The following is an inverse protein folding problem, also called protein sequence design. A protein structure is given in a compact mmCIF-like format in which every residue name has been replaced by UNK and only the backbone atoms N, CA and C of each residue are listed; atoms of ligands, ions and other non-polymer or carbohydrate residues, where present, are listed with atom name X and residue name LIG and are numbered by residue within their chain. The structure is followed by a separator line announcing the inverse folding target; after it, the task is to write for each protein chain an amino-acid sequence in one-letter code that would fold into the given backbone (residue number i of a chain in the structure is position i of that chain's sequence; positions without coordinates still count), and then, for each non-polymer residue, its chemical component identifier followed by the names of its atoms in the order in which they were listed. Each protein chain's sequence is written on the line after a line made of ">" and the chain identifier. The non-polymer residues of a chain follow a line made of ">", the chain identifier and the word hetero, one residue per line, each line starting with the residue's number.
data_IF_696513524680
#
_entry.id   IF_696513524680
#
_cell.length_a   1.000
_cell.length_b   1.000
_cell.length_c   1.000
_cell.angle_alpha   90.00
_cell.angle_beta   90.00
_cell.angle_gamma   90.00
#
_symmetry.space_group_name_H-M   'P 1'
#
loop_
_entity.id
_entity.type
_entity.pdbx_description
1 polymer ?
#
# COMPACT_ATOMS: atom_id res chain seq x y z
N UNK A 1 -23.43 50.54 20.88
CA UNK A 1 -24.06 51.00 22.34
C UNK A 1 -24.79 49.89 22.86
N UNK A 2 -24.17 49.08 23.54
CA UNK A 2 -23.32 49.27 25.05
C UNK A 2 -22.81 47.63 25.87
N UNK A 3 -21.73 47.20 25.94
CA UNK A 3 -20.64 47.81 27.03
C UNK A 3 -20.93 47.04 28.22
N UNK A 4 -20.02 45.76 28.38
CA UNK A 4 -19.64 45.12 30.12
C UNK A 4 -20.76 44.22 31.06
N UNK A 5 -20.13 43.37 31.87
CA UNK A 5 -19.30 42.74 32.34
C UNK A 5 -19.18 41.83 33.44
N UNK A 6 -18.45 40.71 33.67
CA UNK A 6 -17.90 40.43 35.22
C UNK A 6 -18.95 39.31 35.79
N UNK A 7 -18.48 38.08 36.10
CA UNK A 7 -18.39 37.17 37.20
C UNK A 7 -18.57 35.85 37.70
N UNK A 8 -17.48 35.07 37.52
CA UNK A 8 -17.57 33.89 38.18
C UNK A 8 -18.29 33.01 39.34
N UNK A 9 -18.77 32.30 39.20
CA UNK A 9 -18.10 31.33 40.72
C UNK A 9 -18.47 29.78 40.36
N UNK A 10 -16.99 29.05 40.99
CA UNK A 10 -16.48 27.96 41.12
C UNK A 10 -17.47 26.89 41.56
N UNK A 11 -17.14 25.50 40.95
CA UNK A 11 -17.53 24.23 41.71
C UNK A 11 -16.92 23.42 41.25
N UNK A 12 -15.27 22.96 41.53
CA UNK A 12 -15.47 21.76 42.54
C UNK A 12 -14.65 20.51 41.87
N UNK A 13 -14.04 19.96 42.03
CA UNK A 13 -13.03 18.38 42.15
C UNK A 13 -14.12 17.52 42.61
N UNK A 14 -14.29 16.33 41.59
CA UNK A 14 -14.57 15.16 41.53
C UNK A 14 -13.55 14.14 41.38
N UNK A 15 -12.35 13.74 41.77
CA UNK A 15 -11.65 12.90 41.78
C UNK A 15 -12.22 11.28 41.69
N UNK A 16 -12.11 10.35 40.80
CA UNK A 16 -12.29 9.09 40.75
C UNK A 16 -11.02 8.55 40.49
N UNK A 17 -10.55 8.11 41.86
CA UNK A 17 -9.43 6.76 42.15
C UNK A 17 -10.11 5.62 41.67
N UNK A 18 -9.92 4.48 41.27
CA UNK A 18 -9.86 2.98 41.20
C UNK A 18 -9.03 2.24 41.11
N UNK A 19 -8.28 1.57 42.60
CA UNK A 19 -7.18 0.97 42.71
C UNK A 19 -7.17 -0.33 41.72
N UNK A 20 -5.53 -0.65 40.88
CA UNK A 20 -5.19 -2.10 40.67
C UNK A 20 -5.36 -2.98 41.67
N UNK A 21 -6.02 -4.08 41.60
CA UNK A 21 -5.88 -5.41 42.03
C UNK A 21 -5.03 -6.55 41.66
N UNK A 22 -3.80 -7.09 42.35
CA UNK A 22 -2.71 -7.72 42.03
C UNK A 22 -3.26 -9.25 43.19
N UNK A 23 -3.39 -10.15 42.15
CA UNK A 23 -3.86 -11.39 42.59
C UNK A 23 -2.80 -12.47 42.31
N UNK A 24 -1.74 -12.87 42.84
CA UNK A 24 -1.08 -13.93 43.01
C UNK A 24 -1.74 -15.28 43.10
N UNK A 25 -1.64 -16.27 42.65
CA UNK A 25 -2.12 -17.33 43.40
C UNK A 25 -0.96 -18.59 42.70
N UNK A 26 -0.24 -19.39 43.27
CA UNK A 26 0.43 -20.40 42.64
C UNK A 26 -0.20 -21.88 42.98
N UNK A 27 0.61 -22.86 42.89
CA UNK A 27 0.89 -24.23 43.16
C UNK A 27 -0.44 -25.15 42.92
N UNK A 28 -0.39 -26.41 42.40
CA UNK A 28 0.50 -27.53 42.37
C UNK A 28 -0.23 -28.82 41.97
N UNK A 29 0.43 -30.07 41.80
CA UNK A 29 0.18 -30.83 41.82
C UNK A 29 0.27 -31.65 40.10
N UNK A 30 0.90 -32.45 39.46
CA UNK A 30 1.30 -33.54 40.15
C UNK A 30 0.54 -34.78 39.33
N UNK A 31 1.22 -35.74 38.34
CA UNK A 31 1.19 -37.20 38.09
C UNK A 31 2.18 -37.56 36.81
N UNK A 32 3.42 -38.64 37.81
CA UNK A 32 3.82 -39.40 37.33
C UNK A 32 3.62 -40.64 36.78
N UNK A 33 3.47 -41.01 35.15
CA UNK A 33 3.65 -42.55 35.13
C UNK A 33 4.30 -43.10 34.34
N UNK A 34 5.06 -44.43 34.51
CA UNK A 34 6.01 -44.94 33.95
C UNK A 34 6.21 -45.34 33.17
N UNK A 35 7.63 -45.27 31.93
CA UNK A 35 7.42 -46.00 30.50
C UNK A 35 8.20 -47.71 31.34
N UNK A 36 7.61 -48.59 30.78
CA UNK A 36 8.26 -50.21 30.85
C UNK A 36 8.35 -50.40 29.08
N UNK A 37 9.50 -51.67 29.28
CA UNK A 37 9.85 -52.52 28.20
C UNK A 37 9.70 -52.27 27.00
N UNK A 38 10.38 -52.52 25.86
CA UNK A 38 11.23 -53.84 25.87
C UNK A 38 12.56 -53.72 24.67
N UNK A 39 13.04 -53.85 24.58
CA UNK A 39 14.05 -54.40 23.82
C UNK A 39 13.54 -55.77 22.51
N UNK A 40 13.70 -55.63 21.58
CA UNK A 40 13.76 -56.80 20.70
C UNK A 40 14.93 -56.57 19.48
N UNK A 41 15.36 -57.16 19.34
CA UNK A 41 15.98 -57.38 17.43
C UNK A 41 15.12 -57.85 16.82
N UNK A 42 15.61 -57.43 15.11
CA UNK A 42 15.67 -58.25 14.42
C UNK A 42 15.83 -56.77 12.85
N UNK A 43 17.09 -57.84 12.43
CA UNK A 43 17.59 -58.38 11.01
C UNK A 43 17.57 -57.03 9.95
N UNK A 44 19.00 -56.70 9.66
CA UNK A 44 18.79 -56.18 8.41
C UNK A 44 17.70 -56.67 7.03
N UNK A 45 17.61 -54.83 6.05
CA UNK A 45 17.04 -55.07 5.24
C UNK A 45 17.20 -54.47 4.34
N UNK A 46 18.53 -54.34 3.53
CA UNK A 46 19.73 -52.95 2.71
C UNK A 46 18.66 -52.93 1.89
N UNK A 47 17.77 -51.92 2.17
CA UNK A 47 16.92 -51.34 0.68
C UNK A 47 17.58 -49.75 0.31
N UNK A 48 17.97 -49.54 -0.66
CA UNK A 48 18.54 -48.43 -0.97
C UNK A 48 17.23 -47.21 -0.95
N UNK A 49 16.66 -46.67 0.03
CA UNK A 49 15.95 -45.52 -0.13
C UNK A 49 17.02 -43.77 -0.52
N UNK A 50 16.77 -44.10 -1.78
CA UNK A 50 16.90 -42.59 -2.67
C UNK A 50 15.47 -42.06 -2.18
N UNK A 51 16.08 -41.68 -0.90
CA UNK A 51 15.28 -40.19 -0.43
C UNK A 51 15.03 -39.00 -0.96
N UNK A 52 14.36 -38.97 -2.35
CA UNK A 52 13.70 -37.83 -3.01
C UNK A 52 12.69 -37.08 -1.38
N UNK A 53 13.88 -36.56 -0.68
CA UNK A 53 13.22 -35.60 -0.17
C UNK A 53 12.65 -34.21 -1.15
N UNK A 54 11.50 -34.43 -1.62
CA UNK A 54 10.60 -33.46 -2.10
C UNK A 54 10.85 -31.84 -1.17
N UNK A 55 12.18 -31.54 -1.04
CA UNK A 55 11.54 -30.06 -0.95
C UNK A 55 10.69 -28.85 -0.94
N UNK A 56 9.56 -28.89 -0.17
CA UNK A 56 8.73 -28.16 -0.41
C UNK A 56 9.13 -26.68 -1.58
N UNK A 57 8.46 -26.64 -2.41
CA UNK A 57 9.04 -25.44 -2.94
C UNK A 57 8.95 -24.28 -1.70
N UNK A 58 10.52 -23.01 -1.23
CA UNK A 58 9.73 -22.35 -0.67
C UNK A 58 8.56 -21.26 -1.06
N UNK A 59 8.14 -21.22 -0.39
CA UNK A 59 6.98 -20.11 -0.13
C UNK A 59 7.69 -18.57 -0.48
N UNK A 60 7.44 -17.73 -1.71
CA UNK A 60 7.88 -16.43 -1.67
C UNK A 60 7.33 -15.63 -0.51
N UNK A 61 8.36 -14.50 -0.03
CA UNK A 61 7.00 -12.99 -0.15
C UNK A 61 7.60 -12.17 -1.09
N UNK A 62 6.17 -11.29 -1.43
CA UNK A 62 6.40 -10.16 -2.51
C UNK A 62 5.50 -9.57 -2.06
N UNK A 63 6.79 -7.53 -1.74
CA UNK A 63 6.44 -6.51 -1.06
C UNK A 63 5.95 -6.10 -2.20
N UNK A 64 4.58 -5.58 -2.28
CA UNK A 64 4.13 -4.84 -4.04
C UNK A 64 4.12 -2.96 -3.17
N UNK A 65 3.88 -2.60 -1.79
CA UNK A 65 3.89 -1.68 -1.41
C UNK A 65 5.06 -1.19 -0.61
N UNK A 66 6.36 -0.72 -1.19
CA UNK A 66 7.29 -0.11 -0.82
C UNK A 66 8.20 0.74 -1.26
N UNK A 67 8.80 1.93 -0.77
CA UNK A 67 9.34 3.13 -1.06
C UNK A 67 10.92 3.44 -1.09
N UNK A 68 11.01 4.39 -2.36
CA UNK A 68 12.27 4.57 -2.04
C UNK A 68 12.51 6.24 -2.39
N UNK A 69 13.81 6.76 -2.34
CA UNK A 69 14.29 8.39 -3.25
C UNK A 69 15.45 7.87 -3.44
N UNK A 70 15.84 7.35 -4.52
CA UNK A 70 16.95 6.93 -5.55
C UNK A 70 17.68 8.46 -5.49
N UNK A 71 18.76 8.40 -5.39
CA UNK A 71 20.57 8.93 -5.48
C UNK A 71 19.72 10.46 -6.22
N UNK A 72 19.62 10.28 -7.10
CA UNK A 72 19.14 11.74 -8.22
C UNK A 72 17.91 12.44 -7.63
N UNK A 73 16.80 11.56 -7.37
CA UNK A 73 16.17 12.40 -6.35
C UNK A 73 16.22 13.37 -5.09
N UNK A 74 17.08 12.25 -4.25
CA UNK A 74 16.75 12.80 -3.09
C UNK A 74 18.11 13.89 -3.23
N UNK A 75 19.30 13.95 -4.35
CA UNK A 75 19.71 15.44 -4.54
C UNK A 75 18.75 16.20 -5.16
N UNK A 76 17.99 15.85 -5.82
CA UNK A 76 17.10 16.88 -6.24
C UNK A 76 16.47 17.88 -5.37
N UNK A 77 16.06 16.85 -4.33
CA UNK A 77 15.17 17.32 -2.92
C UNK A 77 16.47 18.09 -2.09
N UNK A 78 17.41 17.73 -1.93
CA UNK A 78 18.60 18.84 -1.09
C UNK A 78 19.44 19.85 -1.83
N UNK A 79 18.93 19.78 -3.35
CA UNK A 79 19.25 21.03 -3.92
C UNK A 79 17.84 22.71 -3.73
N UNK A 80 17.02 22.08 -3.38
CA UNK A 80 15.71 22.83 -3.38
C UNK A 80 15.50 23.84 -2.11
N UNK A 81 14.75 25.36 -2.63
CA UNK A 81 15.13 26.10 -1.62
C UNK A 81 13.68 26.38 -0.84
N UNK A 82 12.52 25.76 -1.36
CA UNK A 82 11.33 25.87 -1.26
C UNK A 82 10.84 24.10 -1.34
N UNK A 83 9.53 24.28 -0.29
CA UNK A 83 9.01 22.62 -0.27
C UNK A 83 8.90 22.04 -1.71
N UNK A 84 8.70 20.81 -1.75
CA UNK A 84 9.39 19.54 -0.91
C UNK A 84 11.02 19.73 -0.52
N UNK A 85 11.56 19.81 0.58
CA UNK A 85 13.14 19.60 0.12
C UNK A 85 13.72 19.03 1.44
N UNK A 86 14.80 18.13 1.31
CA UNK A 86 15.69 17.80 2.35
C UNK A 86 16.91 18.88 3.03
N UNK A 87 16.80 18.82 4.45
CA UNK A 87 17.54 20.06 5.35
C UNK A 87 18.14 19.15 6.01
N UNK A 88 19.61 19.37 6.07
CA UNK A 88 20.74 18.52 7.17
C UNK A 88 20.36 19.89 8.39
N UNK A 89 20.06 18.98 9.60
CA UNK A 89 20.01 19.37 11.02
C UNK A 89 20.97 19.21 11.92
N UNK A 90 21.19 19.54 12.97
CA UNK A 90 21.64 19.02 14.25
C UNK A 90 20.58 18.62 15.23
N UNK A 91 20.82 17.28 15.56
CA UNK A 91 19.63 17.05 16.62
C UNK A 91 20.18 17.27 18.26
N UNK A 92 19.10 16.84 18.96
CA UNK A 92 19.31 17.21 20.24
C UNK A 92 20.92 16.97 20.91
N UNK A 93 21.29 15.28 19.90
CA UNK A 93 22.30 14.87 21.09
C UNK A 93 23.74 15.84 20.10
N UNK A 94 23.70 16.34 19.23
CA UNK A 94 24.91 17.11 18.47
C UNK A 94 25.20 16.44 17.06
N UNK A 95 24.68 15.35 16.71
CA UNK A 95 24.44 14.77 15.50
C UNK A 95 24.12 15.49 14.23
N UNK A 96 24.49 15.21 13.26
CA UNK A 96 24.15 15.68 11.89
C UNK A 96 23.09 14.68 11.41
N UNK A 97 22.15 15.14 11.26
CA UNK A 97 20.46 14.33 10.58
C UNK A 97 20.07 15.03 9.58
N UNK A 98 19.44 14.30 8.46
CA UNK A 98 18.43 15.01 7.58
C UNK A 98 17.10 14.75 7.78
N UNK A 99 16.32 15.94 7.48
CA UNK A 99 14.87 15.93 7.55
C UNK A 99 14.42 16.38 5.95
N UNK A 100 13.80 15.67 5.88
CA UNK A 100 12.49 15.68 4.99
C UNK A 100 11.31 16.99 5.29
N UNK A 101 11.13 17.78 4.34
CA UNK A 101 10.24 18.57 4.45
C UNK A 101 8.89 18.87 3.46
N UNK A 102 8.00 18.53 4.12
CA UNK A 102 6.77 18.58 2.15
C UNK A 102 6.24 19.35 2.47
N UNK A 103 5.54 20.30 3.43
CA UNK A 103 4.66 21.52 3.77
C UNK A 103 5.49 22.65 4.01
N UNK A 104 5.17 23.71 3.49
CA UNK A 104 5.45 24.95 4.43
C UNK A 104 5.11 25.52 5.60
N UNK A 105 4.22 24.71 6.24
CA UNK A 105 3.63 24.71 7.95
C UNK A 105 3.73 23.46 8.55
N UNK A 106 4.47 22.63 8.27
CA UNK A 106 4.97 21.27 8.52
C UNK A 106 5.19 21.50 10.16
N UNK A 107 4.47 20.90 11.23
CA UNK A 107 4.55 21.37 12.68
C UNK A 107 6.15 19.95 12.72
N UNK A 108 6.98 20.59 13.43
CA UNK A 108 7.97 20.15 13.65
C UNK A 108 9.15 20.02 12.46
N UNK A 109 9.60 20.62 11.55
CA UNK A 109 11.05 21.17 11.30
C UNK A 109 11.09 19.44 10.01
N UNK A 110 10.49 19.08 9.61
CA UNK A 110 10.64 17.46 8.28
C UNK A 110 10.78 16.63 8.98
N UNK A 111 10.26 15.30 8.75
CA UNK A 111 10.48 14.06 9.20
C UNK A 111 12.26 13.26 8.79
N UNK A 112 12.70 12.43 9.73
CA UNK A 112 13.40 12.07 9.26
C UNK A 112 13.87 11.22 8.25
N UNK A 113 14.93 11.59 7.24
CA UNK A 113 15.51 11.32 6.36
C UNK A 113 16.39 10.65 6.41
N UNK A 114 16.80 9.08 6.07
CA UNK A 114 18.22 8.58 5.53
C UNK A 114 18.75 7.59 4.84
N UNK A 115 19.51 7.01 4.79
CA UNK A 115 20.10 6.05 3.66
C UNK A 115 18.92 5.12 3.25
N UNK A 116 17.72 4.54 4.98
CA UNK A 116 16.80 3.64 4.11
C UNK A 116 15.79 4.07 3.04
N UNK A 117 15.86 5.42 2.80
CA UNK A 117 15.37 5.92 1.43
C UNK A 117 15.95 5.62 0.18
N UNK A 118 17.10 5.79 0.21
CA UNK A 118 18.17 6.31 -1.02
C UNK A 118 19.04 4.80 -1.18
N UNK A 119 19.62 4.81 -0.32
CA UNK A 119 20.83 3.18 -0.27
C UNK A 119 19.99 1.77 -0.42
N UNK A 120 19.94 0.95 -1.70
CA UNK A 120 19.50 -0.23 -1.74
C UNK A 120 19.87 -1.06 -1.53
N UNK A 121 21.16 -1.04 -0.56
CA UNK A 121 21.89 -2.14 0.05
C UNK A 121 20.96 -2.01 1.63
N UNK A 122 20.70 -0.61 2.26
CA UNK A 122 19.93 -0.64 3.40
C UNK A 122 18.20 -1.29 3.36
N UNK A 123 17.79 -1.52 1.91
CA UNK A 123 16.67 -1.78 1.22
C UNK A 123 16.88 -3.81 1.20
N UNK A 124 17.54 -3.81 0.89
CA UNK A 124 18.11 -5.27 0.65
C UNK A 124 18.04 -5.96 2.36
N UNK A 125 19.09 -5.12 2.97
CA UNK A 125 19.11 -5.52 4.26
C UNK A 125 17.33 -5.87 5.41
N UNK A 126 16.78 -4.95 4.78
CA UNK A 126 15.46 -4.86 5.61
C UNK A 126 14.48 -5.73 4.73
N UNK A 127 14.56 -6.29 3.24
CA UNK A 127 14.04 -7.05 2.87
C UNK A 127 14.67 -8.49 3.66
N UNK A 128 16.18 -8.98 3.51
CA UNK A 128 16.43 -10.03 4.25
C UNK A 128 15.91 -10.45 5.73
N UNK A 129 16.09 -9.22 6.55
CA UNK A 129 15.47 -9.27 8.02
C UNK A 129 14.22 -9.22 7.96
N UNK A 130 13.35 -9.31 7.10
CA UNK A 130 11.77 -9.62 6.72
C UNK A 130 11.39 -11.10 5.85
N UNK A 131 12.41 -10.96 5.76
CA UNK A 131 12.39 -12.63 4.87
C UNK A 131 11.08 -12.01 3.18
N UNK A 132 11.26 -11.10 2.79
CA UNK A 132 11.08 -10.93 2.01
C UNK A 132 11.79 -11.58 0.26
N UNK A 133 11.20 -11.65 -0.32
CA UNK A 133 11.84 -11.82 -1.58
C UNK A 133 11.87 -11.19 -2.62
N UNK A 134 11.06 -10.38 -3.01
CA UNK A 134 10.69 -9.48 -4.02
C UNK A 134 10.35 -8.29 -3.46
N UNK A 135 10.55 -6.87 -4.06
CA UNK A 135 9.89 -6.05 -3.52
C UNK A 135 9.98 -5.27 -5.22
N UNK A 136 8.57 -4.49 -5.31
CA UNK A 136 8.12 -3.70 -6.31
C UNK A 136 8.61 -2.05 -6.04
N UNK A 137 9.81 -1.79 -5.77
CA UNK A 137 9.90 -0.28 -5.46
C UNK A 137 9.39 0.45 -6.15
N UNK A 138 9.03 1.93 -5.68
CA UNK A 138 8.48 3.12 -5.83
C UNK A 138 8.84 4.30 -5.44
N UNK A 139 8.81 5.51 -6.37
CA UNK A 139 9.56 6.61 -5.83
C UNK A 139 8.23 7.43 -4.83
N UNK A 140 8.75 7.29 -3.79
CA UNK A 140 7.96 7.91 -2.21
C UNK A 140 7.59 9.75 -3.07
N UNK A 141 5.89 9.64 -2.32
CA UNK A 141 5.29 11.26 -2.32
C UNK A 141 6.27 12.39 -1.96
N UNK A 142 6.64 13.46 -2.41
CA UNK A 142 5.28 13.74 -3.62
C UNK A 142 5.68 13.53 -5.03
N UNK A 143 6.32 12.67 -5.50
CA UNK A 143 6.52 12.33 -6.96
C UNK A 143 7.48 13.89 -7.95
N UNK A 144 6.75 13.77 -8.99
CA UNK A 144 7.12 15.21 -9.20
C UNK A 144 6.32 16.02 -9.64
N UNK A 145 4.81 15.87 -8.57
CA UNK A 145 4.17 16.96 -8.83
C UNK A 145 3.94 18.85 -8.50
N UNK A 146 5.18 18.86 -7.76
CA UNK A 146 5.91 20.60 -7.66
C UNK A 146 6.84 21.20 -8.72
N UNK A 147 7.11 20.65 -9.20
CA UNK A 147 8.14 20.65 -10.92
C UNK A 147 7.81 21.49 -11.83
N UNK A 148 7.67 22.31 -12.80
CA UNK A 148 7.29 22.86 -14.04
C UNK A 148 7.84 21.87 -14.88
N UNK A 149 6.59 21.76 -16.03
CA UNK A 149 6.47 20.62 -17.19
C UNK A 149 7.38 19.53 -17.68
N UNK A 150 8.35 20.94 -18.16
CA UNK A 150 9.98 20.32 -19.25
C UNK A 150 10.73 19.67 -17.92
N UNK A 151 10.61 19.94 -16.49
CA UNK A 151 11.63 19.69 -15.69
C UNK A 151 11.17 18.59 -14.94
N UNK A 152 9.43 18.18 -14.67
CA UNK A 152 8.85 17.36 -14.56
C UNK A 152 9.19 15.85 -15.49
N UNK A 153 8.60 16.03 -16.50
CA UNK A 153 9.36 15.56 -18.22
C UNK A 153 10.81 14.45 -18.15
N UNK A 154 11.76 15.70 -18.29
CA UNK A 154 13.42 15.04 -17.77
C UNK A 154 13.23 14.32 -17.45
N UNK A 155 13.16 14.52 -15.87
CA UNK A 155 13.35 14.25 -14.59
C UNK A 155 12.87 12.78 -14.13
N UNK A 156 11.50 12.36 -14.67
CA UNK A 156 10.41 11.34 -14.97
C UNK A 156 11.16 10.50 -15.43
N UNK A 157 12.06 10.92 -16.86
CA UNK A 157 12.75 9.98 -17.92
C UNK A 157 13.78 9.27 -17.43
N UNK A 158 14.41 10.25 -16.14
CA UNK A 158 15.70 10.03 -15.79
C UNK A 158 15.59 9.03 -14.43
N UNK A 159 14.51 9.26 -13.66
CA UNK A 159 14.43 8.36 -12.42
C UNK A 159 13.52 7.31 -12.85
N UNK A 160 12.87 6.68 -13.85
CA UNK A 160 12.53 5.32 -14.82
C UNK A 160 13.84 4.69 -14.99
N UNK A 161 14.92 5.52 -15.64
CA UNK A 161 16.28 5.15 -16.16
C UNK A 161 16.77 4.41 -14.71
N UNK A 162 16.81 5.21 -14.00
CA UNK A 162 17.68 5.15 -12.52
C UNK A 162 16.79 3.84 -11.56
N UNK A 163 15.65 3.78 -11.95
CA UNK A 163 14.36 2.38 -11.30
C UNK A 163 14.60 1.14 -12.25
N UNK A 164 14.48 1.21 -13.47
CA UNK A 164 14.54 -0.25 -14.09
C UNK A 164 16.39 -0.24 -13.99
N UNK A 165 17.17 0.23 -13.75
CA UNK A 165 18.87 0.31 -13.47
C UNK A 165 19.23 -0.71 -12.02
N UNK A 166 17.99 0.15 -11.59
CA UNK A 166 18.06 -0.33 -9.83
C UNK A 166 17.52 -2.08 -9.40
N UNK A 167 16.60 -1.80 -10.14
CA UNK A 167 15.82 -3.75 -10.75
C UNK A 167 16.96 -5.10 -11.38
N UNK A 168 17.69 -4.10 -12.60
CA UNK A 168 18.42 -4.58 -13.46
C UNK A 168 19.88 -5.04 -12.86
N UNK A 169 20.30 -4.82 -11.92
CA UNK A 169 21.20 -4.34 -10.94
C UNK A 169 21.72 -5.50 -9.50
N UNK A 170 20.30 -5.25 -9.58
CA UNK A 170 19.87 -6.25 -8.09
C UNK A 170 20.01 -7.64 -7.93
N UNK A 171 20.25 -8.25 -6.83
CA UNK A 171 20.31 -9.82 -6.99
C UNK A 171 19.35 -10.47 -7.36
N UNK A 172 19.89 -11.34 -7.29
CA UNK A 172 18.64 -12.36 -8.35
C UNK A 172 17.87 -13.19 -6.54
N UNK A 173 16.65 -13.45 -7.10
CA UNK A 173 15.81 -14.51 -6.21
C UNK A 173 16.85 -15.66 -5.68
N UNK A 174 17.04 -15.41 -4.32
CA UNK A 174 17.96 -17.39 -4.33
C UNK A 174 16.89 -18.31 -4.15
N UNK A 175 17.71 -19.22 -5.70
CA UNK A 175 16.89 -20.70 -5.68
C UNK A 175 15.55 -20.39 -7.10
N UNK A 176 15.47 -19.57 -7.31
CA UNK A 176 14.74 -19.07 -8.55
C UNK A 176 15.39 -17.49 -9.30
N UNK A 177 16.07 -18.17 -10.19
CA UNK A 177 17.11 -16.96 -10.68
C UNK A 177 16.34 -16.31 -11.95
N UNK A 178 15.31 -16.70 -12.25
CA UNK A 178 14.01 -15.97 -13.04
C UNK A 178 13.86 -14.62 -12.84
N UNK A 179 13.33 -14.68 -11.64
CA UNK A 179 12.71 -13.45 -10.61
C UNK A 179 14.29 -12.45 -10.36
N UNK A 180 13.94 -11.30 -10.17
CA UNK A 180 14.67 -10.57 -9.81
C UNK A 180 14.15 -10.17 -8.42
N UNK A 181 15.04 -9.47 -7.39
CA UNK A 181 14.93 -8.93 -6.09
C UNK A 181 13.52 -7.86 -6.05
N UNK A 182 14.57 -6.74 -6.98
CA UNK A 182 13.47 -5.50 -7.65
C UNK A 182 13.19 -5.96 -8.92
N UNK A 183 11.67 -5.10 -8.98
CA UNK A 183 11.15 -4.65 -9.70
C UNK A 183 10.77 -3.18 -9.59
N UNK A 184 9.97 -2.15 -10.36
CA UNK A 184 9.56 -0.77 -9.90
C UNK A 184 8.02 -0.67 -11.01
N UNK A 185 7.19 0.41 -9.99
CA UNK A 185 6.42 1.85 -10.33
C UNK A 185 7.39 2.87 -10.78
N UNK A 186 7.38 2.64 -12.19
CA UNK A 186 7.31 4.36 -12.51
C UNK A 186 6.84 5.70 -12.54
N UNK A 187 7.58 6.20 -12.73
CA UNK A 187 7.01 8.18 -12.39
C UNK A 187 6.58 8.60 -13.66
N UNK A 188 5.26 9.31 -14.16
CA UNK A 188 4.51 10.07 -14.58
C UNK A 188 4.83 11.47 -14.27
N UNK A 189 5.34 12.33 -15.55
CA UNK A 189 4.97 13.69 -15.06
C UNK A 189 4.10 14.47 -14.46
N UNK A 190 3.07 13.95 -13.56
CA UNK A 190 2.04 14.49 -13.44
C UNK A 190 1.94 15.72 -12.61
N UNK A 191 2.27 16.80 -13.34
CA UNK A 191 2.13 18.57 -12.60
C UNK A 191 1.12 18.89 -13.54
N UNK A 192 0.79 20.76 -13.07
CA UNK A 192 -0.23 21.64 -13.58
C UNK A 192 0.55 21.99 -15.24
N UNK A 193 -0.22 22.09 -15.63
CA UNK A 193 -0.24 22.24 -17.23
C UNK A 193 0.40 21.46 -18.09
N UNK A 194 0.68 20.07 -17.60
CA UNK A 194 1.87 19.35 -18.23
C UNK A 194 0.76 18.92 -19.81
N UNK A 195 1.32 19.02 -21.15
CA UNK A 195 0.67 18.74 -22.20
C UNK A 195 0.61 17.27 -22.28
N UNK A 196 -0.88 16.29 -22.62
CA UNK A 196 -0.90 14.89 -23.20
C UNK A 196 0.28 14.34 -22.85
N UNK A 197 0.69 14.93 -24.16
CA UNK A 197 1.57 14.10 -25.03
C UNK A 197 2.82 13.77 -24.25
N UNK A 198 3.28 14.68 -23.45
CA UNK A 198 4.48 14.25 -22.54
C UNK A 198 4.09 12.96 -21.45
N UNK A 199 2.50 13.01 -20.98
CA UNK A 199 2.49 12.10 -20.53
C UNK A 199 2.58 10.49 -20.92
N UNK A 200 2.18 10.67 -22.50
CA UNK A 200 1.96 9.58 -23.58
C UNK A 200 3.87 9.11 -23.87
N UNK A 201 4.34 9.66 -23.98
CA UNK A 201 6.18 9.64 -23.66
C UNK A 201 6.66 8.67 -22.82
N UNK A 202 5.80 9.15 -21.27
CA UNK A 202 6.64 8.46 -20.60
C UNK A 202 5.56 7.13 -20.23
N UNK A 203 5.09 7.22 -20.67
CA UNK A 203 3.91 5.63 -20.41
C UNK A 203 4.38 4.92 -21.78
N UNK A 204 4.89 5.60 -22.92
CA UNK A 204 5.92 4.28 -23.80
C UNK A 204 7.26 4.38 -23.39
N UNK A 205 7.68 5.51 -22.55
CA UNK A 205 9.12 4.89 -22.00
C UNK A 205 8.75 3.78 -20.46
N UNK A 206 8.19 3.97 -20.24
CA UNK A 206 7.85 2.61 -18.60
C UNK A 206 7.96 1.59 -19.56
N UNK A 207 6.89 1.64 -20.12
CA UNK A 207 6.57 0.08 -21.39
C UNK A 207 7.23 -0.47 -21.82
N UNK A 208 8.35 0.16 -22.03
CA UNK A 208 9.41 -0.58 -22.82
C UNK A 208 10.87 -0.77 -21.83
N UNK A 209 10.41 -0.77 -20.62
CA UNK A 209 11.63 -0.69 -19.73
C UNK A 209 11.08 -2.26 -18.74
N UNK A 210 12.14 -3.40 -19.00
CA UNK A 210 11.45 -4.77 -18.85
C UNK A 210 11.10 -4.84 -17.37
N UNK A 211 11.55 -3.74 -16.39
CA UNK A 211 12.01 -4.26 -14.96
C UNK A 211 10.63 -3.10 -14.35
N UNK A 212 10.06 -2.04 -15.21
CA UNK A 212 8.94 -1.12 -14.62
C UNK A 212 7.49 -1.90 -15.09
N UNK A 213 6.99 -2.55 -13.74
CA UNK A 213 5.24 -3.07 -14.03
C UNK A 213 4.37 -2.29 -13.92
N UNK A 214 4.63 -0.95 -13.78
CA UNK A 214 3.51 0.05 -14.01
C UNK A 214 3.72 1.56 -13.85
N UNK A 215 2.92 2.05 -13.05
CA UNK A 215 3.39 3.28 -12.53
C UNK A 215 3.10 3.68 -10.82
N UNK A 216 3.09 4.27 -10.46
CA UNK A 216 3.21 4.78 -8.95
C UNK A 216 1.94 6.25 -8.97
N UNK A 217 1.30 6.84 -9.09
CA UNK A 217 0.48 8.00 -8.88
C UNK A 217 -0.48 8.74 -7.54
N UNK A 218 -0.26 9.75 -7.28
CA UNK A 218 -0.63 10.71 -6.32
C UNK A 218 -2.55 11.08 -6.68
N UNK A 219 -3.23 11.29 -5.88
CA UNK A 219 -4.87 11.86 -5.93
C UNK A 219 -4.80 12.73 -7.27
N UNK A 220 -3.82 13.93 -7.41
CA UNK A 220 -4.31 14.81 -8.05
C UNK A 220 -4.46 15.47 -9.60
N UNK A 221 -3.35 14.34 -10.03
CA UNK A 221 -3.31 13.93 -11.79
C UNK A 221 -2.67 15.24 -12.10
N UNK A 222 -3.47 16.08 -13.50
CA UNK A 222 -2.70 17.04 -13.49
C UNK A 222 -3.20 18.23 -13.18
N UNK A 223 -3.44 18.16 -11.55
CA UNK A 223 -4.10 19.56 -11.09
C UNK A 223 -5.70 19.43 -10.64
N UNK A 224 -6.72 18.83 -11.59
CA UNK A 224 -7.82 18.68 -11.47
C UNK A 224 -8.08 17.14 -11.03
N UNK A 225 -7.09 16.66 -10.15
CA UNK A 225 -8.02 15.11 -10.14
C UNK A 225 -8.02 14.26 -11.08
N UNK A 226 -7.96 13.06 -10.60
CA UNK A 226 -7.90 11.85 -12.06
C UNK A 226 -9.36 11.63 -12.54
N UNK A 227 -10.21 12.49 -12.35
CA UNK A 227 -11.31 12.47 -13.43
C UNK A 227 -11.30 13.70 -14.27
N UNK A 228 -9.84 14.33 -14.58
CA UNK A 228 -9.25 15.36 -15.66
C UNK A 228 -9.55 14.71 -16.74
N UNK A 229 -10.94 15.35 -17.87
CA UNK A 229 -10.98 14.52 -19.28
C UNK A 229 -9.48 14.63 -20.16
N UNK A 230 -8.26 15.51 -19.97
CA UNK A 230 -7.05 15.13 -20.22
C UNK A 230 -6.10 14.24 -19.76
N UNK A 231 -6.59 13.28 -19.09
CA UNK A 231 -5.74 11.92 -18.37
C UNK A 231 -6.64 10.74 -19.21
N UNK A 232 -7.89 10.72 -19.85
CA UNK A 232 -8.57 9.82 -20.82
C UNK A 232 -7.49 8.76 -21.64
N UNK A 233 -6.54 9.90 -22.56
CA UNK A 233 -5.92 8.91 -23.50
C UNK A 233 -4.21 8.36 -22.82
N UNK A 234 -4.50 8.84 -21.29
CA UNK A 234 -3.29 8.27 -20.79
C UNK A 234 -3.88 7.02 -19.78
N UNK A 235 -5.40 7.09 -19.79
CA UNK A 235 -5.67 5.60 -19.15
C UNK A 235 -5.92 4.59 -19.92
N UNK A 236 -6.20 5.27 -21.44
CA UNK A 236 -5.88 4.10 -22.67
C UNK A 236 -4.62 3.40 -23.07
N UNK A 237 -3.85 4.07 -23.01
CA UNK A 237 -2.30 4.01 -22.78
C UNK A 237 -2.00 2.91 -21.66
N UNK A 238 -2.32 3.29 -20.15
CA UNK A 238 -1.90 2.49 -19.32
C UNK A 238 -2.66 0.75 -19.48
N UNK A 239 -3.82 1.32 -20.04
CA UNK A 239 -4.51 -0.15 -20.39
C UNK A 239 -4.18 -1.31 -21.19
N UNK A 240 -3.53 -0.15 -22.38
CA UNK A 240 -3.09 -1.06 -23.70
C UNK A 240 -1.52 -1.54 -23.63
N UNK A 241 -0.90 -0.92 -22.48
CA UNK A 241 0.56 -1.20 -21.94
C UNK A 241 0.11 -2.32 -20.72
N UNK A 242 -0.73 -2.89 -20.47
CA UNK A 242 -1.07 -3.47 -19.35
C UNK A 242 -0.16 -2.86 -18.38
N UNK A 243 0.24 -1.87 -17.69
CA UNK A 243 0.40 -1.16 -17.07
C UNK A 243 -0.24 -1.33 -15.38
N UNK A 244 0.29 -1.37 -14.45
CA UNK A 244 -0.78 -1.22 -13.28
C UNK A 244 -0.65 -0.24 -12.62
N UNK A 245 -1.47 0.66 -12.05
CA UNK A 245 -1.57 2.05 -11.57
C UNK A 245 -1.43 1.92 -10.10
N UNK A 246 -0.51 2.12 -9.72
CA UNK A 246 -0.59 2.09 -8.16
C UNK A 246 -0.75 3.31 -7.66
N UNK A 247 -2.26 3.75 -6.93
CA UNK A 247 -2.71 5.19 -6.52
C UNK A 247 -2.45 5.04 -5.19
N UNK A 248 -1.74 6.29 -4.80
CA UNK A 248 -1.05 6.27 -3.86
C UNK A 248 -1.44 7.71 -2.97
N UNK A 249 -1.37 8.10 -1.62
CA UNK A 249 -1.97 9.34 -1.12
C UNK A 249 -0.73 10.02 -0.80
N UNK A 250 -0.91 11.34 -0.66
CA UNK A 250 -0.16 12.03 0.02
C UNK A 250 -0.70 13.68 0.27
N UNK A 251 -2.09 14.38 -0.18
CA UNK A 251 -2.28 15.38 0.31
C UNK A 251 -3.45 15.47 1.34
N UNK A 252 -3.73 14.32 1.59
CA UNK A 252 -4.75 13.49 2.70
C UNK A 252 -6.30 14.68 2.56
N UNK A 253 -6.58 14.98 3.91
CA UNK A 253 -8.08 15.88 3.85
C UNK A 253 -7.65 17.02 4.24
N UNK A 254 -8.20 18.12 3.90
CA UNK A 254 -8.55 19.74 4.68
C UNK A 254 -7.90 19.29 6.41
N UNK A 255 -6.73 20.28 6.61
CA UNK A 255 -6.11 19.84 8.16
C UNK A 255 -6.98 20.72 9.29
N UNK A 256 -8.14 21.59 8.80
CA UNK A 256 -8.58 22.13 9.17
C UNK A 256 -9.95 21.00 10.15
N UNK A 257 -9.71 19.81 9.04
CA UNK A 257 -10.74 18.27 9.44
C UNK A 257 -10.13 17.82 11.22
N UNK A 258 -9.16 18.53 11.41
CA UNK A 258 -8.27 17.82 12.22
C UNK A 258 -8.29 18.49 13.89
N UNK A 259 -8.74 19.94 13.78
CA UNK A 259 -9.11 20.20 15.30
C UNK A 259 -7.52 21.18 15.56
N UNK A 260 -7.93 22.00 16.57
CA UNK A 260 -6.44 22.38 17.21
C UNK A 260 -5.67 21.93 17.89
N UNK A 261 -6.25 20.63 18.46
CA UNK A 261 -5.14 19.81 19.66
C UNK A 261 -4.29 18.82 18.53
N UNK A 262 -2.90 19.04 19.09
CA UNK A 262 -1.56 18.51 18.34
C UNK A 262 -1.71 17.03 18.44
N UNK A 263 -1.87 16.31 17.72
CA UNK A 263 -2.05 14.48 17.81
C UNK A 263 -1.17 13.92 16.94
N UNK A 264 0.16 14.62 16.40
CA UNK A 264 1.58 14.57 15.58
C UNK A 264 0.81 14.41 14.05
N UNK A 265 1.05 13.34 13.84
CA UNK A 265 0.79 12.53 12.36
C UNK A 265 -0.16 11.37 12.50
N UNK A 266 -0.72 11.08 13.56
CA UNK A 266 -1.71 10.04 13.75
C UNK A 266 -3.31 10.94 12.50
N UNK A 267 -3.64 11.89 12.63
CA UNK A 267 -4.49 12.23 12.07
C UNK A 267 -4.43 12.14 10.26
N UNK A 268 -3.52 13.00 10.06
CA UNK A 268 -3.00 12.99 9.02
C UNK A 268 -3.29 11.46 7.90
N UNK A 269 -1.94 10.90 9.00
CA UNK A 269 -1.83 9.33 8.16
C UNK A 269 -2.90 8.24 8.11
N UNK A 270 -3.39 8.34 9.64
CA UNK A 270 -4.24 7.42 9.83
C UNK A 270 -6.10 7.43 9.03
N UNK A 271 -6.24 9.00 9.03
CA UNK A 271 -7.40 9.56 8.86
C UNK A 271 -6.87 10.21 7.23
N UNK A 272 -6.33 10.93 6.88
CA UNK A 272 -6.21 11.92 5.99
C UNK A 272 -6.01 10.69 4.52
N UNK A 273 -5.12 10.13 4.63
CA UNK A 273 -3.77 9.17 3.51
C UNK A 273 -5.37 8.47 3.08
N UNK A 274 -6.35 6.93 3.81
CA UNK A 274 -7.19 6.35 3.29
C UNK A 274 -8.73 7.26 2.41
N UNK A 275 -8.88 8.48 3.40
CA UNK A 275 -10.24 9.04 2.99
C UNK A 275 -9.12 9.68 1.28
N UNK A 276 -8.04 10.58 1.18
CA UNK A 276 -7.82 10.71 0.23
C UNK A 276 -8.11 9.78 -1.04
N UNK A 277 -7.42 8.94 -0.51
CA UNK A 277 -7.69 7.58 -1.78
C UNK A 277 -8.73 7.41 -2.27
N UNK A 278 -9.88 7.03 -1.24
CA UNK A 278 -11.25 6.78 -1.40
C UNK A 278 -11.69 7.63 -2.28
N UNK A 279 -11.82 9.17 -1.91
CA UNK A 279 -11.96 10.17 -2.79
C UNK A 279 -11.75 10.22 -4.36
N UNK A 280 -10.15 9.95 -4.40
CA UNK A 280 -9.78 9.79 -5.94
C UNK A 280 -10.09 9.17 -6.64
N UNK A 281 -10.38 7.56 -6.21
CA UNK A 281 -11.16 6.45 -6.81
C UNK A 281 -12.25 6.40 -7.11
N UNK A 282 -12.87 7.04 -5.86
CA UNK A 282 -14.83 7.30 -6.30
C UNK A 282 -15.01 8.26 -7.39
N UNK A 283 -14.54 9.17 -7.37
CA UNK A 283 -13.81 10.33 -8.52
C UNK A 283 -13.86 9.76 -9.95
N UNK A 284 -13.17 8.82 -10.03
CA UNK A 284 -12.51 8.05 -11.27
C UNK A 284 -13.59 7.23 -11.87
N UNK A 285 -14.40 6.56 -10.93
CA UNK A 285 -15.72 5.43 -10.75
C UNK A 285 -17.02 6.45 -11.50
N UNK A 286 -17.08 7.46 -10.83
CA UNK A 286 -18.17 8.56 -11.42
C UNK A 286 -17.90 9.42 -12.66
N UNK A 287 -16.49 9.21 -12.87
CA UNK A 287 -16.48 9.64 -14.35
C UNK A 287 -16.45 8.34 -14.84
N UNK A 288 -16.81 7.38 -15.47
CA UNK A 288 -16.87 5.94 -16.27
C UNK A 288 -15.37 5.41 -16.61
N UNK A 289 -14.59 5.88 -16.20
CA UNK A 289 -13.23 5.69 -16.79
C UNK A 289 -13.18 4.23 -16.48
N UNK A 290 -13.61 3.34 -15.46
CA UNK A 290 -13.62 1.81 -15.71
C UNK A 290 -14.19 1.34 -16.70
N UNK A 291 -15.51 1.81 -17.03
CA UNK A 291 -16.27 1.30 -18.08
C UNK A 291 -15.77 1.22 -19.34
N UNK A 292 -15.01 2.46 -19.85
CA UNK A 292 -14.07 3.23 -21.14
C UNK A 292 -13.06 2.12 -21.18
N UNK A 293 -12.26 1.67 -19.98
CA UNK A 293 -10.78 1.19 -19.85
C UNK A 293 -11.40 0.35 -18.86
N UNK A 294 -11.79 -1.01 -19.03
CA UNK A 294 -12.04 -2.28 -17.87
C UNK A 294 -10.75 -3.19 -17.98
N UNK A 295 -9.62 -3.12 -18.87
CA UNK A 295 -8.70 -3.56 -18.50
C UNK A 295 -7.81 -2.90 -17.95
N UNK A 296 -7.74 -1.55 -17.87
CA UNK A 296 -7.28 -0.97 -16.71
C UNK A 296 -7.02 -1.17 -15.51
N UNK A 297 -6.06 -1.59 -15.06
CA UNK A 297 -5.37 -2.29 -13.64
C UNK A 297 -4.80 -1.46 -12.54
N UNK A 298 -5.63 -1.09 -11.40
CA UNK A 298 -5.52 -0.18 -10.57
C UNK A 298 -5.46 -0.87 -8.94
N UNK A 299 -3.81 -0.79 -8.90
CA UNK A 299 -4.05 -1.06 -7.02
C UNK A 299 -3.94 0.00 -6.30
N UNK A 300 -5.19 -0.10 -5.12
CA UNK A 300 -5.25 0.81 -4.10
C UNK A 300 -4.26 0.27 -3.59
N UNK A 301 -3.47 1.57 -2.38
CA UNK A 301 -2.92 1.93 -1.36
C UNK A 301 -3.60 1.44 -0.05
N UNK A 302 -3.28 0.85 1.06
CA UNK A 302 -4.28 1.45 2.31
C UNK A 302 -5.31 0.16 2.37
N UNK A 303 -5.76 -0.76 1.37
CA UNK A 303 -6.53 -1.70 1.17
C UNK A 303 -8.02 -0.84 0.66
N UNK A 304 -7.75 0.42 -0.05
CA UNK A 304 -8.10 0.82 -1.02
C UNK A 304 -9.22 1.80 -0.04
N UNK A 305 -8.38 2.23 1.26
CA UNK A 305 -8.75 3.52 1.96
C UNK A 305 -10.20 2.81 2.77
N UNK A 306 -11.08 3.85 2.79
CA UNK A 306 -12.50 3.07 3.36
C UNK A 306 -13.42 3.27 1.86
N UNK A 307 -13.15 2.64 1.02
CA UNK A 307 -14.07 2.54 0.09
C UNK A 307 -14.85 1.37 0.15
N UNK A 308 -14.18 0.59 0.41
CA UNK A 308 -14.77 -0.91 1.26
C UNK A 308 -15.81 -0.79 1.71
N UNK A 309 -15.85 -0.48 2.93
CA UNK A 309 -16.76 0.16 3.89
C UNK A 309 -17.85 1.35 3.59
N UNK A 310 -17.41 2.09 2.37
CA UNK A 310 -18.39 3.44 1.89
C UNK A 310 -19.39 2.69 0.68
N UNK A 311 -18.72 1.26 0.43
CA UNK A 311 -19.21 0.76 -1.22
C UNK A 311 -20.81 0.58 -1.27
N UNK A 312 -21.79 0.56 -0.22
CA UNK A 312 -22.95 0.28 -0.40
C UNK A 312 -24.00 1.95 -0.09
N UNK A 313 -22.70 2.48 0.73
CA UNK A 313 -23.29 4.06 0.74
C UNK A 313 -23.34 4.62 -0.44
N UNK A 314 -21.96 4.37 -0.93
CA UNK A 314 -21.79 5.05 -2.86
C UNK A 314 -22.99 4.65 -3.99
N UNK A 315 -22.90 3.23 -3.80
CA UNK A 315 -24.34 2.78 -5.02
C UNK A 315 -25.62 3.35 -4.38
N UNK A 316 -26.11 3.55 -3.03
CA UNK A 316 -27.32 4.11 -2.40
C UNK A 316 -27.22 5.57 -2.40
N UNK A 317 -26.09 6.73 -2.54
CA UNK A 317 -26.27 7.90 -3.21
C UNK A 317 -26.34 7.72 -4.44
N UNK A 318 -25.62 7.26 -5.52
CA UNK A 318 -25.98 7.33 -6.55
C UNK A 318 -27.24 6.93 -7.50
N UNK A 319 -28.31 5.69 -6.66
CA UNK A 319 -29.34 5.83 -7.47
C UNK A 319 -30.43 6.57 -7.15
N UNK A 320 -29.85 7.91 -6.10
CA UNK A 320 -30.49 8.55 -5.68
C UNK A 320 -30.33 9.82 -6.25
N UNK A 321 -29.34 9.92 -7.32
CA UNK A 321 -28.82 10.72 -8.15
C UNK A 321 -29.11 10.89 -9.56
N UNK A 322 -30.37 11.10 -10.36
CA UNK A 322 -30.59 10.36 -11.72
C UNK A 322 -29.59 10.70 -12.62
N UNK A 323 -28.71 11.97 -12.31
CA UNK A 323 -27.94 12.75 -13.53
C UNK A 323 -26.41 12.00 -13.27
N UNK A 324 -26.49 11.31 -12.17
CA UNK A 324 -24.90 10.21 -12.12
C UNK A 324 -25.11 9.02 -12.53
N UNK A 325 -26.58 8.50 -12.10
CA UNK A 325 -27.19 6.84 -11.94
C UNK A 325 -26.54 6.43 -13.46
N UNK A 326 -27.25 7.49 -14.29
CA UNK A 326 -27.28 7.17 -16.26
C UNK A 326 -25.79 7.12 -16.80
N UNK A 327 -24.66 7.52 -15.90
CA UNK A 327 -23.40 7.52 -16.53
C UNK A 327 -22.35 6.06 -16.12
N UNK A 328 -22.96 5.54 -15.59
CA UNK A 328 -22.31 4.25 -15.26
C UNK A 328 -22.97 2.87 -15.75
N UNK A 329 -22.58 2.15 -15.96
CA UNK A 329 -22.85 1.09 -16.54
C UNK A 329 -23.22 -0.19 -15.62
N UNK A 330 -22.34 0.13 -14.65
CA UNK A 330 -22.98 -0.80 -13.90
C UNK A 330 -23.78 -0.30 -12.13
N UNK A 331 -23.50 -0.84 -11.15
CA UNK A 331 -23.91 -0.57 -9.85
C UNK A 331 -22.59 -0.31 -9.11
N UNK A 332 -22.19 1.01 -8.76
CA UNK A 332 -20.53 0.65 -7.69
C UNK A 332 -20.00 -0.01 -6.81
N UNK A 333 -20.91 -0.63 -6.13
CA UNK A 333 -20.53 -1.96 -6.15
C UNK A 333 -19.68 -3.16 -6.60
N UNK A 334 -20.52 -3.13 -8.29
CA UNK A 334 -19.31 -4.08 -9.29
C UNK A 334 -17.65 -3.74 -9.73
N UNK A 335 -17.58 -2.19 -9.23
CA UNK A 335 -16.09 -1.72 -9.68
C UNK A 335 -15.04 -2.26 -8.38
N UNK A 336 -15.86 -2.79 -6.90
CA UNK A 336 -14.97 -3.04 -6.39
C UNK A 336 -14.16 -4.37 -6.47
N UNK A 337 -14.59 -4.81 -7.51
CA UNK A 337 -14.12 -6.43 -8.11
C UNK A 337 -13.44 -6.29 -9.02
N UNK A 338 -13.06 -4.96 -10.19
CA UNK A 338 -12.36 -4.10 -11.08
C UNK A 338 -11.11 -3.54 -10.65
N UNK A 339 -10.86 -3.73 -9.00
CA UNK A 339 -9.93 -3.21 -8.74
C UNK A 339 -8.93 -4.13 -7.85
N UNK A 340 -7.36 -3.55 -7.64
CA UNK A 340 -6.78 -4.28 -6.96
C UNK A 340 -6.13 -3.45 -5.55
N UNK A 341 -5.97 -4.39 -4.13
CA UNK A 341 -5.85 -3.56 -3.01
C UNK A 341 -4.13 -4.05 -2.74
N UNK A 342 -3.85 -3.46 -1.96
CA UNK A 342 -2.59 -4.18 -0.72
C UNK A 342 -3.19 -4.24 0.44
N UNK A 343 -2.33 -5.07 1.22
CA UNK A 343 -2.87 -5.95 2.40
C UNK A 343 -2.25 -4.83 3.30
N UNK A 344 -2.10 -3.72 3.34
CA UNK A 344 -1.56 -2.74 4.30
C UNK A 344 -2.95 -2.43 4.85
N UNK A 345 -3.26 -3.05 5.97
CA UNK A 345 -4.56 -3.22 6.66
C UNK A 345 -4.63 -3.47 7.98
N UNK A 346 -3.19 -3.57 8.38
CA UNK A 346 -2.91 -3.81 9.69
C UNK A 346 -3.52 -5.20 10.78
N UNK A 347 -4.79 -5.21 10.04
CA UNK A 347 -5.81 -6.05 11.16
C UNK A 347 -6.44 -7.19 10.40
N UNK A 348 -6.91 -8.31 10.73
CA UNK A 348 -7.38 -9.59 10.18
C UNK A 348 -8.81 -9.34 10.03
N UNK A 349 -9.59 -8.77 10.81
CA UNK A 349 -11.03 -8.53 10.76
C UNK A 349 -11.05 -7.20 9.35
N UNK A 350 -10.14 -6.33 9.53
CA UNK A 350 -10.22 -4.87 8.32
C UNK A 350 -10.06 -5.53 6.99
N UNK A 351 -9.19 -6.70 7.22
CA UNK A 351 -8.86 -7.44 5.69
C UNK A 351 -9.63 -8.84 5.01
N UNK A 352 -10.21 -8.97 6.29
CA UNK A 352 -11.33 -10.30 5.77
C UNK A 352 -12.61 -9.33 5.02
N UNK A 353 -12.97 -7.96 5.96
CA UNK A 353 -13.95 -7.34 5.20
C UNK A 353 -13.65 -7.02 3.80
N UNK A 354 -12.55 -6.54 3.51
CA UNK A 354 -12.15 -6.05 2.53
C UNK A 354 -12.18 -6.93 1.38
N UNK A 355 -12.04 -8.60 1.72
CA UNK A 355 -12.28 -9.32 0.62
C UNK A 355 -13.27 -10.38 0.23
N UNK A 356 -14.58 -9.85 1.53
CA UNK A 356 -16.30 -10.13 1.64
C UNK A 356 -16.18 -8.92 0.67
N UNK A 357 -15.82 -7.68 0.54
CA UNK A 357 -16.40 -6.68 0.05
C UNK A 357 -16.17 -6.69 -2.20
N UNK A 358 -14.97 -7.59 -1.46
CA UNK A 358 -14.93 -7.41 -3.45
C UNK A 358 -15.10 -8.82 -4.11
N UNK A 359 -15.75 -10.19 -3.15
CA UNK A 359 -16.28 -11.19 -3.37
C UNK A 359 -17.44 -11.00 -4.09
N UNK A 360 -18.35 -10.02 -3.54
CA UNK A 360 -19.91 -9.90 -3.90
C UNK A 360 -19.99 -9.23 -5.08
N UNK A 361 -18.79 -8.43 -5.99
CA UNK A 361 -19.17 -7.29 -6.60
C UNK A 361 -19.62 -7.98 -8.24
N UNK A 362 -19.45 -9.12 -8.25
CA UNK A 362 -20.20 -9.34 -9.54
C UNK A 362 -21.29 -9.68 -9.72
N UNK A 363 -22.26 -9.63 -8.03
CA UNK A 363 -23.29 -9.72 -8.33
C UNK A 363 -24.40 -8.41 -8.24
N UNK A 364 -23.07 -7.29 -9.04
CA UNK A 364 -23.68 -5.86 -8.92
C UNK A 364 -23.47 -5.43 -10.53
N UNK A 365 -23.01 -6.77 -11.07
CA UNK A 365 -23.32 -6.48 -12.66
C UNK A 365 -24.42 -6.07 -13.32
N UNK A 366 -24.76 -5.28 -14.03
CA UNK A 366 -25.98 -4.85 -14.84
C UNK A 366 -26.46 -6.41 -15.58
N UNK A 367 -27.38 -6.18 -16.18
CA UNK A 367 -28.92 -7.18 -16.00
C UNK A 367 -28.53 -7.82 -17.23
N UNK A 368 -27.79 -7.39 -18.50
CA UNK A 368 -27.20 -7.41 -19.62
C UNK A 368 -26.47 -8.51 -19.43
N UNK A 369 -25.26 -8.75 -18.33
CA UNK A 369 -23.99 -9.83 -18.28
C UNK A 369 -24.58 -10.89 -17.33
N UNK A 370 -25.93 -11.08 -16.88
CA UNK A 370 -26.08 -11.91 -15.64
C UNK A 370 -26.29 -13.45 -15.91
N UNK A 371 -25.58 -14.64 -15.92
CA UNK A 371 -26.05 -15.58 -15.17
C UNK A 371 -26.15 -15.82 -13.80
N UNK A 372 -26.89 -15.02 -12.73
CA UNK A 372 -26.79 -14.69 -11.82
C UNK A 372 -26.19 -16.14 -10.74
N UNK A 373 -25.36 -16.04 -10.04
CA UNK A 373 -25.09 -16.38 -9.03
C UNK A 373 -24.93 -15.65 -7.33
N UNK A 374 -26.32 -15.39 -7.24
CA UNK A 374 -26.26 -14.94 -5.59
C UNK A 374 -25.89 -15.93 -5.61
N UNK A 375 -24.87 -15.84 -4.63
CA UNK A 375 -23.62 -16.89 -3.53
C UNK A 375 -23.73 -16.13 -2.28
N UNK A 376 -23.86 -16.33 -1.09
CA UNK A 376 -23.16 -15.77 -0.09
C UNK A 376 -21.42 -15.62 -0.41
N UNK A 377 -21.08 -14.52 0.22
CA UNK A 377 -19.61 -14.08 -0.09
C UNK A 377 -18.24 -15.20 0.02
N UNK A 378 -17.85 -15.01 -0.92
CA UNK A 378 -16.78 -15.78 -0.77
C UNK A 378 -15.21 -15.39 -0.63
N UNK A 379 -15.08 -15.54 0.29
CA UNK A 379 -13.48 -14.70 1.12
C UNK A 379 -12.61 -15.32 -0.18
N UNK A 380 -12.75 -16.36 -0.66
CA UNK A 380 -11.27 -16.91 -1.00
C UNK A 380 -11.19 -16.21 -2.88
N UNK A 381 -12.36 -16.38 -3.18
CA UNK A 381 -12.24 -14.99 -4.72
C UNK A 381 -11.84 -13.48 -3.71
N UNK A 382 -12.22 -13.05 -3.34
CA UNK A 382 -11.86 -11.79 -2.88
C UNK A 382 -10.37 -11.68 -2.62
N UNK A 383 -9.78 -12.62 -1.85
CA UNK A 383 -8.54 -12.77 -1.95
C UNK A 383 -7.25 -13.11 -2.93
N UNK A 384 -7.80 -12.77 -3.85
CA UNK A 384 -7.09 -12.93 -5.16
C UNK A 384 -6.84 -11.40 -5.87
N UNK A 385 -7.58 -10.73 -5.23
CA UNK A 385 -7.15 -9.45 -5.56
C UNK A 385 -6.35 -8.85 -4.19
N UNK A 386 -6.30 -9.60 -3.41
CA UNK A 386 -5.06 -8.32 -2.18
C UNK A 386 -3.71 -9.15 -2.31
N UNK A 387 -2.65 -8.26 -2.13
CA UNK A 387 -1.06 -7.90 -2.27
C UNK A 387 -0.67 -7.52 -1.24
N UNK A 388 0.14 -8.70 -0.76
CA UNK A 388 1.00 -8.18 1.04
C UNK A 388 2.29 -6.95 0.11
N UNK A 389 2.16 -6.13 1.25
CA UNK A 389 2.29 -4.92 1.25
C UNK A 389 3.51 -4.46 2.58
N UNK A 390 4.41 -3.37 2.80
CA UNK A 390 5.07 -3.21 4.24
C UNK A 390 4.87 -1.49 3.92
N UNK A 391 4.81 -0.60 3.03
CA UNK A 391 4.45 0.52 3.13
C UNK A 391 6.51 1.74 4.11
N UNK A 392 7.45 0.25 4.06
CA UNK A 392 8.32 0.96 4.01
C UNK A 392 9.48 2.16 3.26
N UNK A 393 9.75 2.40 3.81
CA UNK A 393 10.09 2.87 5.36
C UNK A 393 9.70 3.54 6.10
N UNK A 394 8.41 4.16 5.97
CA UNK A 394 7.64 5.08 6.65
C UNK A 394 7.53 4.90 8.30
N UNK A 395 7.07 3.80 8.81
CA UNK A 395 6.27 3.34 10.10
C UNK A 395 8.17 2.43 10.39
N UNK A 396 9.00 2.77 10.41
CA UNK A 396 10.16 2.34 11.52
C UNK A 396 9.96 2.32 12.97
N UNK A 397 10.28 1.14 13.67
CA UNK A 397 9.94 0.78 15.00
C UNK A 397 10.65 2.06 15.61
N UNK A 398 10.04 2.50 16.91
CA UNK A 398 10.35 3.69 18.00
C UNK A 398 11.72 3.71 18.71
N UNK A 399 12.02 2.02 18.93
CA UNK A 399 12.92 1.49 19.58
C UNK A 399 13.40 0.54 18.83
N UNK A 400 14.90 0.20 19.10
CA UNK A 400 15.28 -0.73 18.26
C UNK A 400 14.91 -2.29 18.07
N UNK A 401 14.45 -3.04 17.35
CA UNK A 401 13.78 -4.36 17.46
C UNK A 401 14.06 -5.41 16.51
N UNK A 402 14.53 -6.23 16.44
CA UNK A 402 14.77 -7.03 15.35
C UNK A 402 13.70 -7.20 13.78
N UNK A 403 12.57 -6.97 14.19
CA UNK A 403 11.60 -6.69 13.31
C UNK A 403 10.84 -5.34 13.03
N UNK A 404 10.52 -5.34 12.25
CA UNK A 404 9.42 -3.71 12.10
C UNK A 404 8.01 -4.58 12.50
N UNK A 405 7.29 -3.86 13.40
CA UNK A 405 6.08 -4.12 13.99
C UNK A 405 5.13 -3.70 13.06
N UNK A 406 5.26 -2.94 11.95
CA UNK A 406 4.41 -2.40 11.24
C UNK A 406 4.33 -3.51 9.79
N UNK A 407 5.59 -4.59 9.58
CA UNK A 407 5.66 -5.66 9.00
C UNK A 407 4.32 -6.68 9.28
N UNK A 408 5.14 -6.53 10.85
CA UNK A 408 4.79 -7.89 11.77
C UNK A 408 3.49 -8.18 11.22
N UNK A 409 2.76 -7.24 11.89
CA UNK A 409 1.18 -7.05 11.85
C UNK A 409 0.48 -6.84 10.64
N UNK A 410 1.04 -6.97 9.29
CA UNK A 410 -0.27 -7.46 8.11
C UNK A 410 0.37 -8.58 7.71
N UNK A 411 1.85 -9.29 8.27
CA UNK A 411 1.40 -10.82 8.09
C UNK A 411 0.94 -11.66 9.09
N UNK A 412 0.73 -11.14 10.16
CA UNK A 412 -0.31 -11.62 11.30
C UNK A 412 -1.63 -11.31 10.66
N UNK A 413 -1.97 -10.25 10.36
CA UNK A 413 -3.10 -10.07 9.78
C UNK A 413 -3.63 -10.66 8.53
N UNK A 414 -2.52 -11.12 7.74
CA UNK A 414 -2.72 -12.15 6.39
C UNK A 414 -3.08 -13.59 7.30
N UNK A 415 -2.29 -13.80 8.05
CA UNK A 415 -2.69 -15.36 8.54
C UNK A 415 -3.46 -15.17 9.56
N UNK A 416 -4.09 -14.47 9.87
CA UNK A 416 -5.07 -14.41 11.20
C UNK A 416 -7.02 -14.05 10.19
N UNK A 417 -6.80 -13.91 8.92
CA UNK A 417 -7.71 -13.98 8.30
C UNK A 417 -8.82 -15.06 8.36
N UNK A 418 -10.13 -15.25 9.01
CA UNK A 418 -10.70 -16.79 9.34
C UNK A 418 -11.55 -16.72 7.59
N UNK A 419 -11.45 -17.79 7.41
CA UNK A 419 -12.26 -18.32 6.07
C UNK A 419 -11.20 -18.31 5.10
N UNK A 420 -10.30 -17.95 5.26
CA UNK A 420 -9.07 -18.26 4.22
C UNK A 420 -8.27 -19.78 4.35
N UNK A 421 -8.09 -20.06 3.54
CA UNK A 421 -7.48 -21.43 3.06
C UNK A 421 -5.82 -20.66 2.96
N UNK A 422 -4.92 -21.90 2.86
CA UNK A 422 -3.62 -21.54 2.74
C UNK A 422 -3.29 -21.03 1.64
N UNK A 423 -3.42 -21.65 0.71
CA UNK A 423 -3.71 -21.02 -1.11
C UNK A 423 -4.03 -19.74 -0.73
N UNK A 424 -5.43 -19.61 -0.50
CA UNK A 424 -5.46 -17.93 -0.04
C UNK A 424 -4.65 -16.88 0.31
N UNK A 425 -4.08 -17.31 1.57
CA UNK A 425 -2.87 -16.53 2.05
C UNK A 425 -1.65 -16.46 1.69
N UNK A 426 -1.15 -17.34 0.77
CA UNK A 426 -0.05 -17.31 0.17
C UNK A 426 -0.14 -17.05 -1.32
N UNK A 427 -1.57 -16.75 -1.98
CA UNK A 427 -2.00 -16.00 -2.85
C UNK A 427 -1.69 -14.73 -2.08
N UNK A 428 -2.00 -14.03 -1.27
CA UNK A 428 -1.80 -12.72 -1.17
C UNK A 428 -0.84 -12.57 -0.61
N UNK A 429 0.23 -13.05 -0.26
CA UNK A 429 1.92 -13.11 0.17
C UNK A 429 2.79 -13.03 -1.07
N UNK A 430 2.23 -13.43 -1.89
CA UNK A 430 2.67 -13.65 -3.22
C UNK A 430 2.28 -14.10 -4.57
N UNK A 431 1.16 -14.69 -4.73
CA UNK A 431 0.94 -15.38 -5.68
C UNK A 431 0.05 -14.41 -6.71
N UNK A 432 -0.56 -13.53 -6.18
CA UNK A 432 -1.50 -12.51 -6.88
C UNK A 432 -0.62 -11.17 -7.33
N UNK A 433 0.79 -11.32 -6.56
CA UNK A 433 1.64 -10.33 -7.44
C UNK A 433 2.21 -10.63 -8.19
N UNK A 434 2.78 -12.00 -8.57
CA UNK A 434 3.35 -12.85 -9.52
C UNK A 434 2.84 -12.72 -10.43
N UNK A 435 1.10 -13.13 -10.41
CA UNK A 435 0.27 -13.10 -11.56
C UNK A 435 -0.38 -12.01 -12.04
N UNK A 436 -0.44 -10.51 -11.10
CA UNK A 436 -0.69 -9.31 -11.70
C UNK A 436 0.06 -8.95 -12.83
N UNK A 437 1.37 -8.72 -12.61
CA UNK A 437 2.67 -8.22 -12.71
C UNK A 437 3.10 -9.42 -14.11
N UNK A 438 2.63 -10.59 -14.43
CA UNK A 438 2.85 -11.67 -15.07
C UNK A 438 4.01 -12.24 -15.21
N UNK A 439 5.04 -12.21 -14.13
CA UNK A 439 6.05 -12.89 -13.60
C UNK A 439 6.01 -14.72 -13.27
N UNK A 440 4.99 -15.32 -13.56
CA UNK A 440 4.66 -16.41 -13.39
C UNK A 440 3.53 -16.65 -14.53
N UNK A 441 3.23 -17.87 -14.90
CA UNK A 441 2.23 -17.78 -16.19
C UNK A 441 1.14 -18.95 -15.55
#
# INVERSE_FOLDING_TARGET
>A
MAEEGVDGRRRKDCACVCPLTIAKRGSANDETVPTSSTSSHTSDVCGTNLGRTIMAARRLLVDIHTHVYLPRYANVLRARRTVPRIVERTNANGSREERLVIFENEPISGRPVGPQYWDLNEKLKFMNNHGIDVSFISSANPWLDFLAPNDAHSLANELNADLDSACRTAPKVADNSSLQRFYAFGLLPLCDDIAPDLLLESVQQIASLSNLKGIIMGSRGIGRGLDDERLEPVWAALAEAHLVVFLHPHYGVGSTAFGEKDNGHVLPLALGFPFETTTAITRLILAGVLDRHPSLRILLAHSGGVLPQLSSRLASCIDHDPVVAGRLQHDARYYMGRLFYDAVAYGPEELGFVSDIISRADTYASSADVGARVGAADRSLGSKQILFGTDHPFFPPLQATDKWRSVVDNLEAIAGVQGWSEDDKEGVRSGNALRIFSLIT
#
